data_IF_724427213282
#
_entry.id   IF_724427213282
#
_cell.length_a   1.000
_cell.length_b   1.000
_cell.length_c   1.000
_cell.angle_alpha   90.00
_cell.angle_beta   90.00
_cell.angle_gamma   90.00
#
_symmetry.space_group_name_H-M   'P 1'
#
loop_
_entity.id
_entity.type
_entity.pdbx_description
1 polymer ?
#
# COMPACT_ATOMS: atom_id res chain seq x y z
N UNK A 1 -35.86 -17.96 26.34
CA UNK A 1 -34.46 -17.63 25.52
C UNK A 1 -34.32 -17.52 24.58
N UNK A 2 -35.37 -17.63 23.51
CA UNK A 2 -34.90 -16.49 22.42
C UNK A 2 -35.49 -15.31 21.80
N UNK A 3 -35.78 -14.51 22.88
CA UNK A 3 -35.80 -12.89 22.92
C UNK A 3 -34.13 -12.44 23.58
N UNK A 4 -33.67 -13.35 24.56
CA UNK A 4 -32.23 -12.99 24.71
C UNK A 4 -31.35 -13.07 24.00
N UNK A 5 -31.45 -14.03 23.31
CA UNK A 5 -30.69 -14.18 21.62
C UNK A 5 -30.88 -13.18 20.79
N UNK A 6 -31.80 -13.05 20.66
CA UNK A 6 -32.47 -11.64 19.66
C UNK A 6 -31.90 -10.54 20.10
N UNK A 7 -31.82 -9.96 21.59
CA UNK A 7 -31.37 -9.02 22.08
C UNK A 7 -29.62 -8.87 22.27
N UNK A 8 -29.01 -10.02 22.13
CA UNK A 8 -27.58 -10.27 22.46
C UNK A 8 -26.81 -10.24 21.09
N UNK A 9 -27.80 -10.63 19.61
CA UNK A 9 -27.95 -10.79 18.70
C UNK A 9 -27.52 -9.06 17.82
N UNK A 10 -28.50 -7.98 18.83
CA UNK A 10 -28.75 -7.01 17.90
C UNK A 10 -27.91 -5.89 18.54
N UNK A 11 -27.17 -6.27 20.34
CA UNK A 11 -26.17 -5.48 21.04
C UNK A 11 -24.60 -5.94 19.43
N UNK A 12 -24.78 -7.27 19.61
CA UNK A 12 -23.33 -7.82 18.62
C UNK A 12 -22.99 -7.13 17.01
N UNK A 13 -24.39 -7.02 16.83
CA UNK A 13 -24.38 -6.50 15.22
C UNK A 13 -23.83 -4.47 15.36
N UNK A 14 -24.15 -3.84 16.62
CA UNK A 14 -24.35 -2.77 16.91
C UNK A 14 -22.82 -2.41 17.05
N UNK A 15 -21.91 -3.51 17.99
CA UNK A 15 -20.56 -3.09 18.35
C UNK A 15 -19.36 -3.52 16.76
N UNK A 16 -20.00 -4.40 16.09
CA UNK A 16 -19.18 -5.02 14.32
C UNK A 16 -19.19 -3.94 14.35
N UNK A 17 -20.59 -2.61 13.80
CA UNK A 17 -20.98 -1.80 13.42
C UNK A 17 -19.43 -0.98 12.59
N UNK A 18 -19.16 -0.77 11.34
CA UNK A 18 -17.87 -0.07 10.56
C UNK A 18 -18.08 1.41 10.84
N UNK A 19 -19.13 2.11 11.28
CA UNK A 19 -19.05 2.94 12.01
C UNK A 19 -18.56 3.80 13.43
N UNK A 20 -18.95 2.60 14.16
CA UNK A 20 -18.69 2.41 15.44
C UNK A 20 -17.27 2.01 15.89
N UNK A 21 -16.85 1.31 14.84
CA UNK A 21 -15.36 0.81 15.13
C UNK A 21 -14.26 2.05 14.74
N UNK A 22 -15.25 2.59 13.14
CA UNK A 22 -13.99 3.72 13.01
C UNK A 22 -14.22 5.19 14.11
N UNK A 23 -15.29 5.15 14.52
CA UNK A 23 -15.35 5.92 15.63
C UNK A 23 -14.12 5.93 16.72
N UNK A 24 -14.29 4.42 17.16
CA UNK A 24 -13.69 4.15 18.03
C UNK A 24 -11.49 4.61 17.67
N UNK A 25 -11.55 4.23 16.87
CA UNK A 25 -10.29 4.38 16.09
C UNK A 25 -9.73 6.05 16.14
N UNK A 26 -10.89 6.77 15.31
CA UNK A 26 -10.72 8.07 15.99
C UNK A 26 -10.55 8.88 16.88
N UNK A 27 -11.21 7.93 17.83
CA UNK A 27 -11.13 8.59 19.45
C UNK A 27 -9.63 7.95 19.79
N UNK A 28 -9.47 6.65 19.42
CA UNK A 28 -7.98 6.40 20.21
C UNK A 28 -6.97 7.43 19.42
N UNK A 29 -7.18 7.50 18.48
CA UNK A 29 -6.34 8.29 17.61
C UNK A 29 -5.93 9.61 18.25
N UNK A 30 -7.23 10.77 18.40
CA UNK A 30 -7.19 12.25 19.11
C UNK A 30 -6.68 11.33 20.50
N UNK A 31 -7.03 11.13 21.22
CA UNK A 31 -6.26 10.30 22.78
C UNK A 31 -4.93 10.33 22.78
N UNK A 32 -4.02 9.67 21.61
CA UNK A 32 -3.05 9.19 21.36
C UNK A 32 -2.26 10.13 21.08
N UNK A 33 -2.48 11.19 20.06
CA UNK A 33 -2.18 12.68 19.76
C UNK A 33 -1.88 13.41 20.33
N UNK A 34 -2.86 13.68 21.42
CA UNK A 34 -3.01 14.87 22.90
C UNK A 34 -1.93 13.82 23.89
N UNK A 35 -1.68 12.33 24.15
CA UNK A 35 -0.87 12.07 24.41
C UNK A 35 0.63 12.45 24.36
N UNK A 36 0.89 12.78 23.07
CA UNK A 36 2.01 13.07 22.73
C UNK A 36 2.56 14.88 23.12
N UNK A 37 1.77 15.60 23.89
CA UNK A 37 2.20 16.41 24.15
C UNK A 37 2.89 16.99 25.38
N UNK A 38 3.51 17.29 25.83
CA UNK A 38 4.42 17.23 27.13
C UNK A 38 3.51 17.81 27.80
N UNK A 39 3.24 19.29 27.69
CA UNK A 39 2.75 20.00 28.30
C UNK A 39 1.66 19.40 28.98
N UNK A 40 0.50 18.55 28.77
CA UNK A 40 -0.18 17.78 29.14
C UNK A 40 0.05 16.91 30.22
N UNK A 41 1.44 16.30 30.36
CA UNK A 41 1.74 15.53 31.54
C UNK A 41 2.18 16.21 32.26
N UNK A 42 2.53 17.60 32.28
CA UNK A 42 3.37 18.68 33.25
C UNK A 42 2.11 19.33 33.94
N UNK A 43 0.71 19.88 33.29
CA UNK A 43 -0.29 20.59 33.22
C UNK A 43 -1.14 19.85 34.67
N UNK A 44 -1.58 18.94 34.49
CA UNK A 44 -2.10 18.10 35.52
C UNK A 44 -2.57 16.36 35.53
N UNK A 45 -2.44 15.54 36.99
CA UNK A 45 -2.12 14.34 37.01
C UNK A 45 -3.74 13.56 36.87
N UNK A 46 -4.72 14.72 37.15
CA UNK A 46 -6.30 14.00 36.64
C UNK A 46 -6.31 13.77 35.17
N UNK A 47 -5.78 14.55 34.09
CA UNK A 47 -5.92 14.58 33.18
C UNK A 47 -5.24 13.15 32.45
N UNK A 48 -3.77 13.13 32.55
CA UNK A 48 -3.19 11.54 31.94
C UNK A 48 -3.85 10.45 32.37
N UNK A 49 -4.46 10.51 33.84
CA UNK A 49 -5.29 9.14 34.24
C UNK A 49 -6.48 8.87 33.57
N UNK A 50 -7.46 10.18 32.92
CA UNK A 50 -8.21 9.99 32.29
C UNK A 50 -7.66 9.59 30.77
N UNK A 51 -7.26 9.99 30.18
CA UNK A 51 -6.55 9.79 28.64
C UNK A 51 -6.36 8.43 28.66
N UNK A 52 -5.11 7.78 29.66
CA UNK A 52 -5.17 6.82 30.05
C UNK A 52 -6.29 5.51 30.13
N UNK A 53 -7.15 5.80 30.72
CA UNK A 53 -8.64 5.18 30.69
C UNK A 53 -9.19 5.25 29.62
N UNK A 54 -9.43 6.34 28.73
CA UNK A 54 -9.79 6.00 27.28
C UNK A 54 -8.91 5.15 26.51
N UNK A 55 -7.66 5.31 26.53
CA UNK A 55 -7.07 4.10 25.48
C UNK A 55 -7.02 2.77 26.07
N UNK A 56 -7.18 2.39 27.16
CA UNK A 56 -7.31 1.26 27.98
C UNK A 56 -8.79 0.75 27.74
N UNK A 57 -9.59 1.29 27.41
CA UNK A 57 -11.43 1.43 26.98
C UNK A 57 -11.03 1.07 25.65
N UNK A 58 -10.92 1.33 24.72
CA UNK A 58 -10.42 1.19 23.49
C UNK A 58 -9.77 -0.17 23.36
N UNK A 59 -8.66 -0.31 23.99
CA UNK A 59 -7.94 -1.67 23.57
C UNK A 59 -9.29 -2.65 24.00
N UNK A 60 -9.55 -2.37 24.96
CA UNK A 60 -10.28 -3.46 25.33
C UNK A 60 -11.82 -3.60 24.50
N UNK A 61 -12.03 -2.70 24.01
CA UNK A 61 -13.57 -2.28 22.81
C UNK A 61 -12.88 -3.63 21.73
N UNK A 62 -11.49 -3.14 21.14
CA UNK A 62 -11.05 -4.15 19.89
C UNK A 62 -10.30 -5.03 20.29
N UNK A 63 -10.34 -5.88 21.76
CA UNK A 63 -10.00 -7.12 22.12
C UNK A 63 -11.56 -7.86 21.90
N UNK A 64 -12.69 -7.61 22.13
CA UNK A 64 -13.70 -7.91 22.56
C UNK A 64 -14.04 -7.53 21.38
N UNK A 65 -13.96 -7.19 20.43
CA UNK A 65 -14.29 -6.82 18.62
C UNK A 65 -14.03 -8.20 17.80
N UNK A 66 -12.85 -8.55 18.10
CA UNK A 66 -12.28 -9.10 17.37
C UNK A 66 -12.65 -10.58 17.75
N UNK A 67 -13.13 -10.89 19.26
CA UNK A 67 -13.57 -11.97 19.60
C UNK A 67 -15.12 -12.09 18.97
N UNK A 68 -15.91 -11.35 19.27
CA UNK A 68 -17.44 -10.85 18.59
C UNK A 68 -17.02 -11.53 16.97
N UNK A 69 -16.01 -10.85 16.32
CA UNK A 69 -15.92 -11.21 14.54
C UNK A 69 -15.75 -12.59 14.77
N UNK A 70 -15.17 -13.18 15.27
CA UNK A 70 -14.48 -14.90 15.08
C UNK A 70 -15.40 -15.57 15.38
N UNK A 71 -16.40 -15.01 16.83
CA UNK A 71 -17.44 -15.86 16.67
C UNK A 71 -18.82 -15.75 15.58
N UNK A 72 -18.99 -14.60 14.94
CA UNK A 72 -20.08 -14.34 14.68
C UNK A 72 -19.74 -14.99 13.24
N UNK A 73 -18.47 -14.71 12.37
CA UNK A 73 -18.23 -15.20 11.20
C UNK A 73 -17.81 -16.91 11.01
N UNK A 74 -17.52 -17.24 12.54
CA UNK A 74 -16.90 -18.68 12.34
C UNK A 74 -15.27 -18.91 12.01
N UNK A 75 -14.46 -19.87 12.83
CA UNK A 75 -13.35 -19.81 12.84
C UNK A 75 -12.61 -19.63 11.69
N UNK A 76 -13.08 -20.85 10.48
CA UNK A 76 -12.68 -21.36 9.24
C UNK A 76 -12.47 -19.38 8.57
N UNK A 77 -14.12 -19.08 8.36
CA UNK A 77 -14.20 -18.11 7.82
C UNK A 77 -13.49 -16.70 7.59
N UNK A 78 -13.21 -16.52 9.45
CA UNK A 78 -12.42 -15.25 9.97
C UNK A 78 -10.95 -15.46 9.23
N UNK A 79 -10.26 -16.51 9.53
CA UNK A 79 -9.11 -17.09 9.10
C UNK A 79 -9.25 -16.84 6.99
N UNK A 80 -10.10 -17.26 6.72
CA UNK A 80 -9.39 -16.66 4.94
C UNK A 80 -9.51 -15.52 4.86
N UNK A 81 -10.50 -14.31 5.51
CA UNK A 81 -10.19 -12.96 4.93
C UNK A 81 -9.12 -12.18 5.65
N UNK A 82 -7.98 -11.95 4.69
CA UNK A 82 -6.58 -10.93 4.85
C UNK A 82 -6.68 -10.05 5.73
N UNK A 83 -8.40 -9.12 5.72
CA UNK A 83 -8.30 -7.82 6.53
C UNK A 83 -8.39 -8.17 7.90
N UNK A 84 -9.05 -9.47 8.06
CA UNK A 84 -9.41 -10.15 9.73
C UNK A 84 -8.15 -10.46 9.94
N UNK A 85 -7.64 -11.19 9.63
CA UNK A 85 -6.03 -11.36 9.75
C UNK A 85 -5.75 -10.39 10.89
N UNK A 86 -5.27 -9.20 9.75
CA UNK A 86 -4.48 -8.42 9.86
C UNK A 86 -4.96 -7.41 10.80
N UNK A 87 -6.37 -7.37 11.37
CA UNK A 87 -7.00 -6.42 12.28
C UNK A 87 -6.29 -7.76 13.64
N UNK A 88 -6.78 -9.18 13.40
CA UNK A 88 -6.36 -10.07 14.75
C UNK A 88 -4.83 -9.50 15.29
N UNK A 89 -3.97 -9.47 13.77
CA UNK A 89 -2.26 -9.44 14.38
C UNK A 89 -2.41 -8.12 15.02
N UNK A 90 -2.97 -7.28 14.56
CA UNK A 90 -2.73 -5.57 15.79
C UNK A 90 -3.51 -5.94 16.89
N UNK A 91 -4.40 -6.37 17.16
CA UNK A 91 -4.85 -6.46 18.52
C UNK A 91 -3.62 -7.67 19.48
N UNK A 92 -3.18 -8.69 18.86
CA UNK A 92 -2.05 -9.36 19.57
C UNK A 92 -1.15 -8.89 19.94
N UNK A 93 -0.11 -7.86 18.64
CA UNK A 93 0.58 -7.25 18.82
C UNK A 93 -0.17 -6.08 19.91
N UNK A 94 -0.74 -5.58 20.35
CA UNK A 94 -1.37 -4.88 21.05
C UNK A 94 -1.81 -5.01 22.70
N UNK A 95 -1.98 -6.63 22.68
CA UNK A 95 -2.49 -6.76 24.07
C UNK A 95 -1.13 -7.05 24.98
N UNK A 96 -0.09 -7.09 25.02
CA UNK A 96 0.99 -6.74 26.01
C UNK A 96 0.83 -5.41 26.55
N UNK A 97 0.16 -4.22 25.83
CA UNK A 97 0.12 -2.69 26.25
C UNK A 97 -1.29 -3.23 27.48
N UNK A 98 -1.95 -3.63 27.36
CA UNK A 98 -2.96 -4.20 28.81
C UNK A 98 -2.35 -4.25 30.04
N UNK A 99 -1.21 -5.28 30.11
CA UNK A 99 -0.05 -5.34 30.94
C UNK A 99 0.85 -4.54 32.04
N UNK A 100 0.97 -3.44 31.15
CA UNK A 100 1.39 -2.34 31.36
C UNK A 100 1.28 -1.86 32.91
N UNK A 101 -0.07 -1.82 33.01
CA UNK A 101 -0.41 -1.33 34.43
C UNK A 101 0.11 -2.46 35.49
N UNK A 102 0.27 -3.39 35.55
CA UNK A 102 0.96 -3.96 36.21
C UNK A 102 2.45 -4.02 37.15
N UNK A 103 2.74 -4.02 38.46
CA UNK A 103 3.68 -3.29 38.83
C UNK A 103 4.74 -4.40 38.96
N UNK A 104 6.15 -4.54 38.24
CA UNK A 104 7.29 -4.84 38.31
C UNK A 104 8.08 -5.23 36.54
N UNK A 105 7.18 -4.42 35.66
CA UNK A 105 7.51 -4.88 34.27
C UNK A 105 8.20 -3.73 33.96
N UNK A 106 8.62 -2.38 34.80
CA UNK A 106 8.94 -0.82 34.10
C UNK A 106 10.49 -0.90 33.68
N UNK A 107 11.28 -2.02 33.80
CA UNK A 107 12.90 -1.64 33.64
C UNK A 107 13.16 -2.45 32.24
N UNK A 108 12.17 -2.72 31.43
CA UNK A 108 12.80 -3.76 30.15
C UNK A 108 12.48 -2.65 29.47
N UNK A 109 13.57 -2.66 28.29
CA UNK A 109 13.16 -1.69 26.71
C UNK A 109 11.87 -2.67 25.89
N UNK A 110 11.64 -3.50 26.33
CA UNK A 110 10.00 -4.14 25.75
C UNK A 110 9.13 -3.13 26.11
N UNK A 111 8.96 -2.22 27.02
CA UNK A 111 8.02 -1.22 27.45
C UNK A 111 8.27 -0.68 26.47
N UNK A 112 9.23 0.21 26.46
CA UNK A 112 9.42 1.01 24.66
C UNK A 112 8.36 1.03 23.82
N UNK A 113 8.90 -0.71 23.23
CA UNK A 113 8.39 -1.41 21.84
C UNK A 113 6.95 -1.50 22.50
N UNK A 114 6.53 -2.24 23.27
CA UNK A 114 4.74 -2.00 23.50
C UNK A 114 4.46 -0.69 23.39
N UNK A 115 5.13 0.45 24.12
CA UNK A 115 4.47 1.81 23.55
C UNK A 115 4.60 2.21 22.25
N UNK A 116 5.92 1.96 21.64
CA UNK A 116 5.25 1.96 20.13
C UNK A 116 4.16 1.15 19.20
N UNK A 117 4.28 -0.12 19.95
CA UNK A 117 2.88 -1.17 19.41
C UNK A 117 1.79 -0.48 19.32
N UNK A 118 1.38 -0.05 20.10
CA UNK A 118 -0.14 0.64 20.44
C UNK A 118 -0.46 1.44 18.82
N UNK A 119 0.67 2.12 18.24
CA UNK A 119 0.27 2.91 17.21
C UNK A 119 -0.23 2.54 15.80
N UNK A 120 0.37 0.96 15.50
CA UNK A 120 -0.26 -0.11 14.92
C UNK A 120 -1.24 -0.24 14.75
N UNK A 121 -2.66 0.32 15.97
CA UNK A 121 -3.76 0.66 16.06
C UNK A 121 -4.35 1.05 15.19
N UNK A 122 -3.63 2.39 14.73
CA UNK A 122 -3.78 3.36 13.78
C UNK A 122 -4.08 2.60 12.15
N UNK A 123 -3.61 1.99 12.05
CA UNK A 123 -3.15 0.95 10.66
C UNK A 123 -4.59 0.07 10.17
N UNK A 124 -5.57 -0.33 11.79
CA UNK A 124 -6.90 -0.50 11.32
C UNK A 124 -7.54 0.46 10.36
N UNK A 125 -7.54 1.60 10.33
CA UNK A 125 -8.43 2.72 9.61
C UNK A 125 -7.87 2.06 7.73
N UNK A 126 -7.06 1.62 7.55
CA UNK A 126 -6.77 0.99 6.31
C UNK A 126 -7.54 -0.03 6.10
N UNK A 127 -8.60 -0.56 6.80
CA UNK A 127 -9.32 -1.51 6.46
C UNK A 127 -10.58 -1.02 5.75
N UNK A 128 -10.82 0.21 6.14
CA UNK A 128 -12.05 1.02 5.49
C UNK A 128 -11.86 1.90 4.26
N UNK A 129 -10.67 1.22 3.89
CA UNK A 129 -10.43 2.36 2.29
C UNK A 129 -11.38 1.70 1.41
N UNK A 130 -12.15 2.09 0.72
CA UNK A 130 -12.88 1.40 -0.52
C UNK A 130 -12.02 0.50 -1.46
N UNK A 131 -12.22 -0.74 -2.01
CA UNK A 131 -11.26 -1.51 -2.57
C UNK A 131 -9.79 -2.12 -2.10
N UNK A 132 -10.12 -1.82 -0.72
CA UNK A 132 -8.73 -1.92 -0.28
C UNK A 132 -7.98 -3.53 -0.63
N UNK A 133 -8.68 -3.95 -1.08
CA UNK A 133 -7.49 -5.68 -1.63
C UNK A 133 -6.78 -5.36 -2.44
N UNK A 134 -7.86 -4.58 -3.17
CA UNK A 134 -7.23 -4.82 -4.90
C UNK A 134 -5.99 -3.51 -4.83
N UNK A 135 -6.57 -2.19 -4.47
CA UNK A 135 -4.96 -1.71 -3.88
C UNK A 135 -3.83 -2.61 -3.65
N UNK A 136 -4.11 -3.25 -2.59
CA UNK A 136 -2.74 -3.99 -1.79
C UNK A 136 -2.53 -5.14 -3.04
N UNK A 137 -3.38 -6.04 -3.75
CA UNK A 137 -2.44 -5.76 -4.78
C UNK A 137 -2.30 -5.98 -6.21
N UNK A 138 -3.06 -4.52 -6.38
CA UNK A 138 -1.56 -3.73 -7.32
C UNK A 138 -0.38 -3.32 -6.57
N UNK A 139 0.03 -2.76 -5.51
CA UNK A 139 0.81 -2.60 -4.85
C UNK A 139 2.35 -3.63 -4.57
N UNK A 140 1.66 -5.00 -4.26
CA UNK A 140 2.28 -6.09 -4.22
C UNK A 140 2.84 -6.21 -5.78
N UNK A 141 2.17 -6.49 -6.71
CA UNK A 141 2.37 -6.61 -8.17
C UNK A 141 3.40 -5.55 -8.51
N UNK A 142 3.14 -4.21 -8.41
CA UNK A 142 3.97 -3.29 -8.80
C UNK A 142 5.77 -3.17 -8.23
N UNK A 143 5.22 -3.79 -6.63
CA UNK A 143 6.64 -4.19 -6.07
C UNK A 143 7.69 -5.09 -6.45
N UNK A 144 6.63 -6.24 -6.70
CA UNK A 144 7.14 -7.69 -7.42
C UNK A 144 8.01 -7.00 -8.44
N UNK A 145 7.41 -6.32 -9.02
CA UNK A 145 8.02 -6.25 -10.41
C UNK A 145 9.08 -4.96 -10.73
N UNK A 146 9.69 -4.34 -9.71
CA UNK A 146 10.19 -3.31 -9.33
C UNK A 146 11.42 -4.05 -8.37
N UNK A 147 10.95 -5.18 -7.41
CA UNK A 147 12.52 -5.60 -6.65
C UNK A 147 13.95 -5.69 -7.92
N UNK A 148 13.74 -6.08 -9.03
CA UNK A 148 15.15 -5.86 -9.79
C UNK A 148 15.58 -4.90 -9.79
N UNK A 149 15.02 -3.53 -9.97
CA UNK A 149 15.29 -2.05 -9.91
C UNK A 149 16.08 -1.59 -8.59
N UNK A 150 15.31 -2.31 -7.66
CA UNK A 150 15.43 -1.32 -6.45
C UNK A 150 16.78 -2.57 -6.10
N UNK A 151 17.00 -3.72 -5.95
CA UNK A 151 18.07 -3.98 -5.75
C UNK A 151 19.37 -3.58 -6.62
N UNK A 152 19.32 -3.46 -7.42
CA UNK A 152 20.05 -2.96 -8.81
C UNK A 152 20.60 -1.69 -7.64
N UNK A 153 19.64 -0.89 -7.66
CA UNK A 153 19.49 0.68 -6.94
C UNK A 153 20.81 0.28 -5.68
N UNK A 154 20.33 -0.61 -4.71
CA UNK A 154 20.72 -1.16 -3.64
C UNK A 154 22.50 -1.46 -3.74
N UNK A 155 22.50 -2.25 -4.92
CA UNK A 155 24.15 -2.64 -5.24
C UNK A 155 24.90 -1.72 -5.86
N UNK A 156 24.73 -0.80 -6.27
CA UNK A 156 24.85 0.68 -6.81
C UNK A 156 25.41 1.85 -5.23
N UNK A 157 24.11 1.30 -4.77
CA UNK A 157 24.79 2.18 -3.29
C UNK A 157 25.68 1.67 -2.63
N UNK A 158 25.92 0.46 -2.71
CA UNK A 158 26.38 -0.28 -1.85
C UNK A 158 28.23 -0.21 -2.46
N UNK A 159 28.35 -0.31 -3.29
CA UNK A 159 29.41 0.19 -4.64
C UNK A 159 29.77 1.52 -4.27
N UNK A 160 28.99 2.71 -3.96
CA UNK A 160 29.54 3.36 -3.92
C UNK A 160 29.64 3.94 -2.37
N UNK A 161 28.91 3.23 -1.50
CA UNK A 161 29.26 3.34 -0.05
C UNK A 161 30.50 2.49 0.06
N UNK A 162 30.83 2.05 -0.40
CA UNK A 162 32.20 1.15 -0.27
C UNK A 162 33.23 2.17 -1.01
N UNK A 163 33.02 2.20 -1.94
CA UNK A 163 34.13 3.90 -2.26
C UNK A 163 34.32 4.96 -1.80
N UNK A 164 33.06 5.54 -0.99
CA UNK A 164 32.91 6.56 -0.06
C UNK A 164 33.84 6.32 1.09
N UNK A 165 33.62 5.06 1.79
CA UNK A 165 34.19 5.14 2.74
C UNK A 165 36.03 5.20 2.91
N UNK A 166 36.31 4.36 1.74
CA UNK A 166 37.92 4.04 0.83
C UNK A 166 37.92 5.87 0.98
N UNK A 167 37.75 6.49 0.52
CA UNK A 167 38.15 7.98 -0.32
C UNK A 167 37.63 9.34 1.39
N UNK A 168 36.80 9.11 1.72
CA UNK A 168 36.56 9.98 2.71
C UNK A 168 36.47 9.29 3.87
N UNK A 169 36.51 8.35 4.65
CA UNK A 169 36.36 7.68 6.04
C UNK A 169 37.79 8.59 6.71
N UNK A 170 38.53 8.86 6.58
CA UNK A 170 39.47 9.70 7.17
C UNK A 170 39.42 10.95 7.17
N UNK A 171 38.67 11.94 6.77
CA UNK A 171 38.54 13.00 6.43
C UNK A 171 36.84 13.20 7.01
N UNK A 172 36.16 12.37 7.21
CA UNK A 172 34.49 12.46 7.74
C UNK A 172 34.21 11.13 8.33
N UNK A 173 34.49 10.66 9.38
CA UNK A 173 34.77 9.44 10.44
C UNK A 173 33.32 8.93 10.46
N UNK A 174 32.32 10.79 11.06
CA UNK A 174 31.18 10.28 11.28
C UNK A 174 30.11 9.67 10.26
N UNK A 175 30.66 10.55 9.25
CA UNK A 175 29.99 9.97 8.09
C UNK A 175 30.28 9.23 6.87
N UNK A 176 31.59 8.32 6.71
CA UNK A 176 31.88 7.62 5.94
C UNK A 176 32.92 6.21 6.76
N UNK A 177 32.90 6.54 8.40
CA UNK A 177 33.38 5.98 9.05
C UNK A 177 33.27 4.23 8.76
N UNK A 178 32.61 3.65 8.58
CA UNK A 178 31.89 2.11 7.65
C UNK A 178 30.85 2.08 6.69
N UNK A 179 31.34 1.15 6.37
CA UNK A 179 30.28 0.88 5.16
C UNK A 179 28.78 1.03 5.50
N UNK A 180 28.34 0.55 6.48
CA UNK A 180 26.86 1.36 7.01
C UNK A 180 26.17 2.22 7.09
N UNK A 181 27.48 3.53 8.01
CA UNK A 181 27.49 4.65 8.03
C UNK A 181 27.08 5.16 6.59
N UNK A 182 28.24 4.99 5.43
CA UNK A 182 28.21 5.31 4.06
C UNK A 182 26.65 5.14 3.05
N UNK A 183 26.74 3.59 3.50
CA UNK A 183 25.50 3.35 2.62
C UNK A 183 24.06 4.31 3.17
N UNK A 184 23.82 4.77 4.41
CA UNK A 184 22.85 5.72 4.88
C UNK A 184 23.18 6.75 4.31
N UNK A 185 24.65 7.45 4.39
CA UNK A 185 25.02 8.87 3.83
C UNK A 185 24.39 8.69 2.29
N UNK A 186 24.97 8.07 1.34
CA UNK A 186 24.72 7.60 0.40
C UNK A 186 23.21 7.64 -0.22
N UNK A 187 22.90 6.76 0.66
CA UNK A 187 21.16 6.88 0.61
C UNK A 187 20.82 8.03 0.49
N UNK A 188 21.12 8.87 1.56
CA UNK A 188 20.71 10.51 1.61
C UNK A 188 20.59 11.55 0.32
N UNK A 189 21.72 11.76 -0.16
CA UNK A 189 22.16 11.88 -1.26
C UNK A 189 21.45 11.42 -2.75
N UNK A 190 20.78 9.91 -2.89
CA UNK A 190 20.66 9.36 -4.42
C UNK A 190 18.83 10.01 -4.22
N UNK A 191 18.25 10.52 -2.40
CA UNK A 191 16.85 11.48 -2.38
C UNK A 191 16.97 13.04 -3.47
N UNK A 192 18.17 12.99 -3.76
CA UNK A 192 18.50 14.08 -4.58
C UNK A 192 18.13 15.81 -3.80
N UNK A 193 17.68 15.47 -2.35
CA UNK A 193 17.66 16.43 -1.37
C UNK A 193 18.99 17.00 -0.87
N UNK A 194 19.02 18.54 -0.51
CA UNK A 194 20.24 18.33 0.48
C UNK A 194 21.71 17.76 -0.66
N UNK A 195 21.64 17.30 -1.40
CA UNK A 195 22.75 16.21 -1.93
C UNK A 195 24.14 17.09 -2.07
N UNK A 196 24.13 17.92 -2.06
CA UNK A 196 25.13 19.71 -2.35
C UNK A 196 25.69 19.89 -0.77
N UNK A 197 25.20 19.05 0.69
CA UNK A 197 25.66 19.90 1.71
C UNK A 197 26.56 18.83 2.12
N UNK A 198 26.54 17.39 1.97
CA UNK A 198 27.82 16.47 2.06
C UNK A 198 29.43 16.66 0.91
N UNK A 199 28.82 16.83 0.12
CA UNK A 199 30.15 17.37 -0.68
C UNK A 199 30.90 18.94 -0.21
N UNK A 200 30.27 19.40 0.05
CA UNK A 200 30.40 20.95 0.75
C UNK A 200 31.49 20.57 2.16
N UNK A 201 30.55 20.12 3.08
CA UNK A 201 31.26 20.05 4.48
C UNK A 201 32.68 19.38 4.26
N UNK A 202 32.43 18.44 2.93
CA UNK A 202 34.21 17.67 2.96
C UNK A 202 34.91 18.74 2.35
N UNK A 203 34.47 19.46 1.59
CA UNK A 203 35.80 20.24 1.03
C UNK A 203 36.09 21.42 1.47
N UNK A 204 35.30 21.78 3.04
CA UNK A 204 35.32 22.80 3.52
C UNK A 204 36.57 22.25 4.94
N UNK A 205 36.34 20.96 4.78
CA UNK A 205 37.81 20.54 5.37
C UNK A 205 39.02 20.39 5.16
N UNK A 206 39.17 20.26 4.10
CA UNK A 206 40.27 20.05 3.21
C UNK A 206 41.32 21.06 2.59
N UNK A 207 40.64 22.17 2.47
CA UNK A 207 41.13 23.53 1.81
C UNK A 207 41.61 23.33 0.02
N UNK A 208 41.50 22.08 -0.06
CA UNK A 208 42.23 21.78 -1.40
C UNK A 208 41.25 22.06 -2.46
N UNK A 209 41.71 22.64 -3.56
CA UNK A 209 40.56 22.76 -4.88
C UNK A 209 40.55 21.79 -5.41
N UNK A 210 41.50 20.89 -5.53
CA UNK A 210 42.07 19.58 -6.29
C UNK A 210 41.09 18.45 -5.52
N UNK A 211 41.20 18.51 -4.87
CA UNK A 211 40.30 17.55 -3.62
C UNK A 211 38.58 18.02 -3.93
N UNK A 212 38.31 19.56 -3.74
CA UNK A 212 36.94 19.76 -3.80
C UNK A 212 36.34 19.32 -5.25
N UNK A 213 36.89 19.48 -5.89
CA UNK A 213 36.64 18.47 -7.83
C UNK A 213 36.28 17.33 -7.68
N UNK A 214 37.24 16.93 -6.92
CA UNK A 214 37.11 15.28 -7.07
C UNK A 214 35.80 14.62 -5.93
N UNK A 215 36.11 15.66 -4.66
CA UNK A 215 34.44 15.37 -3.90
C UNK A 215 33.07 15.58 -4.86
N UNK A 216 33.52 17.03 -4.81
CA UNK A 216 32.15 17.38 -5.89
C UNK A 216 32.02 16.38 -7.43
N UNK A 217 32.59 15.88 -8.10
CA UNK A 217 32.66 15.18 -9.25
C UNK A 217 31.97 13.43 -8.62
N UNK A 218 32.39 12.81 -7.43
CA UNK A 218 32.21 11.92 -7.04
C UNK A 218 30.40 11.65 -6.27
N UNK A 219 29.88 13.04 -5.52
CA UNK A 219 28.71 12.70 -5.13
C UNK A 219 27.69 13.31 -6.53
N UNK A 220 28.31 14.25 -7.45
CA UNK A 220 27.78 14.61 -8.34
C UNK A 220 27.42 13.24 -9.57
N UNK A 221 28.15 12.69 -9.97
CA UNK A 221 28.40 11.73 -10.35
C UNK A 221 27.38 10.67 -9.68
N UNK A 222 27.44 10.64 -8.52
CA UNK A 222 26.51 9.56 -7.46
C UNK A 222 24.78 10.16 -7.85
N UNK A 223 24.86 11.60 -7.54
CA UNK A 223 23.57 11.76 -7.62
C UNK A 223 22.64 11.20 -9.04
N UNK A 224 23.61 11.50 -10.70
CA UNK A 224 22.87 11.24 -12.04
C UNK A 224 22.24 10.06 -11.79
N UNK A 225 23.28 9.10 -11.61
CA UNK A 225 23.35 7.91 -12.01
C UNK A 225 22.03 7.10 -11.08
N UNK A 226 22.49 7.21 -9.99
CA UNK A 226 21.27 6.71 -8.21
C UNK A 226 20.26 7.52 -8.36
N UNK A 227 20.18 8.79 -8.49
CA UNK A 227 19.26 9.81 -7.79
C UNK A 227 18.28 9.58 -8.74
N UNK A 228 19.12 10.41 -9.76
CA UNK A 228 18.03 11.24 -11.38
C UNK A 228 17.80 9.68 -12.26
N UNK A 229 18.47 9.33 -12.90
CA UNK A 229 18.75 7.80 -13.35
C UNK A 229 17.85 7.04 -12.64
N UNK A 230 18.64 6.30 -11.60
CA UNK A 230 17.99 5.34 -10.53
C UNK A 230 16.40 5.38 -10.12
N UNK A 231 16.17 6.67 -9.81
CA UNK A 231 15.11 6.55 -9.13
C UNK A 231 14.18 6.72 -10.48
N UNK A 232 14.38 7.60 -11.33
CA UNK A 232 13.27 7.54 -12.67
C UNK A 232 13.37 6.14 -13.19
N UNK A 233 14.02 5.48 -13.40
CA UNK A 233 13.91 4.22 -13.43
C UNK A 233 13.21 3.50 -12.47
N UNK A 234 13.44 3.39 -11.67
CA UNK A 234 12.97 2.73 -10.39
C UNK A 234 11.14 3.09 -10.91
N UNK A 235 11.01 3.96 -10.88
CA UNK A 235 9.63 5.16 -10.90
C UNK A 235 8.83 4.47 -12.69
N UNK A 236 9.98 4.79 -13.69
CA UNK A 236 8.89 4.05 -15.04
C UNK A 236 8.81 2.34 -14.98
N UNK A 237 9.28 1.89 -14.24
CA UNK A 237 9.09 -0.09 -14.40
C UNK A 237 7.83 -0.32 -13.07
N UNK A 238 7.97 1.01 -11.99
CA UNK A 238 6.79 0.92 -11.09
C UNK A 238 5.04 1.25 -11.97
N UNK A 239 5.44 2.37 -13.15
CA UNK A 239 4.26 2.77 -13.13
C UNK A 239 3.94 1.85 -14.49
N UNK A 240 4.81 1.42 -15.29
CA UNK A 240 4.31 0.61 -16.40
C UNK A 240 3.83 -0.72 -15.65
N UNK A 241 4.31 -1.68 -14.47
CA UNK A 241 3.45 -2.44 -14.18
C UNK A 241 2.32 -2.22 -13.44
N UNK A 242 2.14 -0.82 -12.85
CA UNK A 242 0.88 -0.71 -12.48
C UNK A 242 -0.45 -0.04 -13.82
N UNK A 243 -0.39 0.54 -15.01
CA UNK A 243 -0.63 0.34 -15.97
C UNK A 243 -0.76 -0.74 -16.84
N UNK A 244 -0.20 -1.71 -16.57
CA UNK A 244 0.23 -3.31 -17.70
C UNK A 244 -1.84 -3.53 -17.56
N UNK A 245 -2.25 -3.53 -16.14
CA UNK A 245 -3.40 -4.39 -15.94
C UNK A 245 -4.74 -3.73 -16.64
N UNK A 246 -4.62 -1.69 -16.46
CA UNK A 246 -5.60 -1.47 -17.40
C UNK A 246 -5.42 -1.89 -19.34
N UNK A 247 -4.27 -1.72 -19.50
CA UNK A 247 -3.66 -1.61 -20.98
C UNK A 247 -4.48 -3.07 -21.57
N UNK A 248 -4.15 -4.14 -20.74
CA UNK A 248 -4.63 -6.12 -20.75
C UNK A 248 -6.15 -5.91 -21.00
N UNK A 249 -7.13 -4.92 -20.05
CA UNK A 249 -8.64 -4.94 -20.33
C UNK A 249 -9.22 -4.36 -21.11
N UNK A 250 -8.42 -3.09 -21.77
CA UNK A 250 -9.14 -2.32 -22.88
C UNK A 250 -8.66 -3.45 -24.08
N UNK A 251 -7.88 -4.24 -24.16
CA UNK A 251 -7.15 -5.24 -25.19
C UNK A 251 -8.36 -6.34 -25.46
N UNK A 252 -8.41 -6.83 -24.07
CA UNK A 252 -9.98 -7.57 -24.55
C UNK A 252 -10.99 -7.34 -24.76
N UNK A 253 -11.32 -6.04 -24.00
CA UNK A 253 -12.30 -5.17 -24.43
C UNK A 253 -12.97 -5.17 -26.30
N UNK A 254 -11.63 -4.18 -26.62
CA UNK A 254 -11.44 -4.48 -28.23
C UNK A 254 -11.87 -5.65 -28.65
N UNK A 255 -10.72 -6.96 -28.74
CA UNK A 255 -10.89 -7.85 -28.81
C UNK A 255 -12.65 -8.37 -29.17
N UNK A 256 -13.26 -8.28 -27.96
CA UNK A 256 -14.72 -8.62 -27.98
C UNK A 256 -15.54 -7.89 -28.95
N UNK A 257 -15.23 -7.05 -28.81
CA UNK A 257 -15.70 -5.56 -30.01
C UNK A 257 -15.67 -5.84 -31.28
N UNK A 258 -14.75 -6.11 -31.55
CA UNK A 258 -14.30 -6.67 -33.30
C UNK A 258 -15.07 -7.90 -33.63
N UNK A 259 -15.01 -9.26 -32.66
CA UNK A 259 -15.84 -10.10 -32.42
C UNK A 259 -17.12 -10.08 -32.41
N UNK A 260 -17.88 -9.01 -31.97
CA UNK A 260 -19.51 -9.10 -31.93
C UNK A 260 -19.84 -8.09 -33.42
N UNK A 261 -18.71 -7.39 -34.28
CA UNK A 261 -19.19 -6.48 -35.13
C UNK A 261 -18.96 -7.45 -36.29
N UNK A 262 -17.90 -8.52 -36.59
CA UNK A 262 -17.35 -9.68 -37.57
C UNK A 262 -18.91 -10.38 -37.22
N UNK A 263 -19.34 -11.17 -36.09
CA UNK A 263 -20.72 -11.85 -36.19
C UNK A 263 -21.80 -11.01 -36.68
N UNK A 264 -22.04 -9.48 -36.16
CA UNK A 264 -23.57 -9.23 -36.61
C UNK A 264 -23.34 -8.78 -38.08
N UNK A 265 -22.15 -8.37 -38.75
CA UNK A 265 -21.77 -8.59 -40.20
C UNK A 265 -22.10 -9.75 -41.21
N UNK A 266 -21.73 -11.06 -40.50
CA UNK A 266 -22.11 -12.18 -41.13
C UNK A 266 -23.06 -12.58 -40.79
N UNK A 267 -24.81 -12.07 -39.72
CA UNK A 267 -25.70 -12.47 -39.68
C UNK A 267 -26.15 -11.28 -40.58
N UNK A 268 -26.06 -10.16 -40.63
CA UNK A 268 -26.67 -9.24 -42.01
C UNK A 268 -26.34 -9.62 -43.31
N UNK A 269 -24.92 -10.29 -43.60
CA UNK A 269 -24.78 -10.85 -44.88
C UNK A 269 -26.01 -11.97 -45.31
N UNK A 270 -26.35 -12.96 -44.29
CA UNK A 270 -27.21 -13.98 -44.57
C UNK A 270 -28.34 -13.59 -44.50
N UNK A 271 -29.23 -12.45 -43.69
CA UNK A 271 -30.29 -12.11 -43.53
C UNK A 271 -30.51 -11.51 -45.53
N UNK A 272 -29.56 -10.98 -45.48
CA UNK A 272 -29.60 -10.56 -47.30
C UNK A 272 -29.73 -11.40 -48.23
N UNK A 273 -29.00 -12.48 -47.90
CA UNK A 273 -28.44 -13.80 -48.68
C UNK A 273 -30.07 -14.60 -48.56
N UNK A 274 -30.91 -14.66 -47.47
CA UNK A 274 -32.23 -14.72 -47.72
C UNK A 274 -32.85 -13.91 -48.17
N UNK A 275 -33.26 -13.06 -47.87
CA UNK A 275 -34.06 -12.29 -48.51
C UNK A 275 -33.63 -11.49 -50.44
N UNK A 276 -32.63 -12.59 -51.06
CA UNK A 276 -32.58 -12.40 -52.26
C UNK A 276 -33.08 -13.52 -53.04
N UNK A 277 -33.08 -14.99 -52.28
CA UNK A 277 -33.41 -15.93 -53.10
C UNK A 277 -34.81 -16.31 -52.56
N UNK A 278 -35.33 -15.48 -51.66
CA UNK A 278 -36.63 -15.04 -51.71
C UNK A 278 -37.70 -14.24 -52.42
N UNK A 279 -36.77 -13.34 -53.19
CA UNK A 279 -37.34 -12.20 -53.93
C UNK A 279 -36.97 -13.07 -55.41
N UNK A 280 -35.98 -13.78 -55.42
CA UNK A 280 -35.74 -14.78 -56.72
C UNK A 280 -36.64 -15.87 -57.05
N UNK A 281 -37.93 -16.34 -56.16
CA UNK A 281 -38.55 -17.69 -55.47
C UNK A 281 -39.67 -16.59 -55.97
N UNK A 282 -40.15 -15.24 -55.77
CA UNK A 282 -40.93 -14.84 -55.95
C UNK A 282 -41.55 -14.41 -57.23
N UNK A 283 -40.42 -13.83 -57.79
CA UNK A 283 -40.12 -13.55 -59.35
C UNK A 283 -40.26 -14.76 -60.32
N UNK A 284 -39.91 -15.82 -59.71
CA UNK A 284 -40.07 -17.45 -60.69
C UNK A 284 -41.77 -17.75 -61.08
N UNK A 285 -42.11 -17.44 -59.28
CA UNK A 285 -43.51 -17.77 -59.50
C UNK A 285 -44.51 -16.61 -59.89
N UNK A 286 -44.24 -15.79 -60.13
CA UNK A 286 -44.79 -14.47 -60.96
C UNK A 286 -44.40 -14.95 -62.56
N UNK A 287 -42.95 -15.13 -62.74
CA UNK A 287 -42.93 -15.53 -64.42
C UNK A 287 -43.87 -16.73 -64.40
N UNK A 288 -43.96 -17.44 -63.79
CA UNK A 288 -44.74 -18.78 -64.43
C UNK A 288 -46.28 -18.76 -64.49
N UNK A 289 -46.80 -17.96 -63.41
CA UNK A 289 -48.12 -17.09 -63.64
C UNK A 289 -48.60 -16.54 -64.74
N UNK A 290 -47.34 -15.43 -65.55
CA UNK A 290 -47.74 -14.94 -66.37
C UNK A 290 -47.67 -15.64 -67.97
N UNK A 291 -46.63 -16.77 -67.95
CA UNK A 291 -47.00 -17.83 -68.93
C UNK A 291 -47.98 -18.30 -69.22
N UNK A 292 -48.45 -19.05 -67.85
CA UNK A 292 -49.92 -19.73 -67.70
C UNK A 292 -51.05 -18.92 -68.19
N UNK A 293 -51.03 -17.56 -68.12
CA UNK A 293 -51.98 -16.60 -68.66
C UNK A 293 -51.68 -16.20 -70.17
N UNK A 294 -50.88 -16.23 -70.91
CA UNK A 294 -50.20 -16.15 -72.38
C UNK A 294 -50.54 -17.65 -73.03
N UNK A 295 -50.92 -18.81 -72.17
CA UNK A 295 -51.90 -19.83 -73.17
C UNK A 295 -53.48 -19.82 -72.88
#
# INVERSE_FOLDING_TARGET
>A
MKKAKKIIRGRQKFLIRERTVVSAILLYAATLFLDGFPDVHAFSTRHYHFLYWIEYSCTLYFVIEAILKIQFYGFQRYWAGAWNKFDFTIVVISLPSLLEPIDGMSGFQMVLLFRLARLFRLFKLLRFIPHGPKIWEGVKRALQASVGVFLALFMLNLLLAMGATILFGEHAPELFGNPLLSIYTLFKVFTVEGWYEIPDLLTARTGSHLWAFVVRGYFALSVLVGGILGLSLANAVFVDEMTADNTVKVEKMVLRLEQDIRNLRNERQQDHAILFEDIQSELRQVRQLLEQRQK
#
